data_IF_603706168668
#
_entry.id   IF_603706168668
#
_cell.length_a   1.000
_cell.length_b   1.000
_cell.length_c   1.000
_cell.angle_alpha   90.00
_cell.angle_beta   90.00
_cell.angle_gamma   90.00
#
_symmetry.space_group_name_H-M   'P 1'
#
loop_
_entity.id
_entity.type
_entity.pdbx_description
1 polymer ?
#
# COMPACT_ATOMS: atom_id res chain seq x y z
N UNK A 1 -3.85 9.25 -8.64
CA UNK A 1 -4.07 7.88 -9.14
C UNK A 1 -4.44 6.99 -7.98
N UNK A 2 -5.33 5.72 -7.97
CA UNK A 2 -6.04 5.42 -6.82
C UNK A 2 -4.79 3.66 -6.48
N UNK A 3 -4.40 3.77 -5.59
CA UNK A 3 -3.43 2.75 -5.16
C UNK A 3 -3.82 1.70 -3.76
N UNK A 4 -4.27 0.67 -3.77
CA UNK A 4 -4.40 0.27 -2.60
C UNK A 4 -3.46 -0.56 -1.56
N UNK A 5 -3.43 0.02 -0.52
CA UNK A 5 -2.42 -0.32 0.66
C UNK A 5 -3.41 -1.17 1.25
N UNK A 6 -3.04 -2.48 1.38
CA UNK A 6 -3.60 -3.58 2.72
C UNK A 6 -5.03 -3.07 2.20
N UNK A 7 -5.51 -2.37 3.22
CA UNK A 7 -7.17 -2.76 2.96
C UNK A 7 -7.90 -1.06 2.83
N UNK A 8 -7.00 -0.09 2.80
CA UNK A 8 -7.03 1.55 2.60
C UNK A 8 -6.25 1.80 0.92
N UNK A 9 -7.55 2.27 0.27
CA UNK A 9 -7.53 3.07 -0.92
C UNK A 9 -7.05 4.45 -1.27
N UNK A 10 -5.57 4.73 -1.31
CA UNK A 10 -5.29 6.12 -1.46
C UNK A 10 -5.06 6.37 -2.41
N UNK A 11 -5.98 8.01 -3.10
CA UNK A 11 -5.39 8.48 -4.35
C UNK A 11 -3.97 8.74 -3.87
N UNK A 12 -3.21 8.59 -4.63
CA UNK A 12 -1.60 9.24 -5.09
C UNK A 12 -1.42 10.10 -6.52
N UNK A 13 -2.02 11.18 -6.18
CA UNK A 13 -1.66 12.42 -6.76
C UNK A 13 -0.05 12.74 -6.89
N UNK A 14 0.60 13.22 -8.20
CA UNK A 14 2.22 13.10 -7.94
C UNK A 14 2.13 14.64 -7.85
N UNK A 15 1.60 15.24 -8.49
CA UNK A 15 1.05 16.93 -8.16
C UNK A 15 1.48 17.21 -6.21
N UNK A 16 1.04 16.09 -5.71
CA UNK A 16 0.55 17.09 -4.20
C UNK A 16 1.43 16.11 -3.33
N UNK A 17 2.32 15.00 -3.83
CA UNK A 17 3.23 14.15 -2.78
C UNK A 17 4.56 14.55 -2.69
N UNK A 18 5.23 15.00 -3.49
CA UNK A 18 6.96 15.45 -3.66
C UNK A 18 7.09 16.72 -3.91
N UNK A 19 8.00 16.91 -3.03
CA UNK A 19 9.24 18.10 -3.35
C UNK A 19 10.32 17.92 -4.36
N UNK A 20 10.44 18.55 -5.90
CA UNK A 20 11.48 17.61 -6.47
C UNK A 20 12.58 17.56 -5.70
N UNK A 21 13.22 18.07 -4.82
CA UNK A 21 14.51 17.23 -4.57
C UNK A 21 13.72 15.82 -3.62
N UNK A 22 13.28 15.95 -3.41
CA UNK A 22 12.45 14.00 -2.87
C UNK A 22 12.59 13.24 -3.76
N UNK A 23 12.37 13.29 -5.16
CA UNK A 23 12.31 12.91 -6.20
C UNK A 23 13.59 11.73 -6.69
N UNK A 24 14.64 12.47 -6.48
CA UNK A 24 16.56 12.42 -7.30
C UNK A 24 16.65 11.50 -5.93
N UNK A 25 16.17 11.20 -4.70
CA UNK A 25 16.71 10.34 -3.68
C UNK A 25 15.73 9.06 -3.63
N UNK A 26 14.54 9.55 -3.79
CA UNK A 26 13.98 8.14 -3.95
C UNK A 26 14.03 7.26 -5.53
N UNK A 27 14.78 8.23 -6.58
CA UNK A 27 15.27 7.47 -7.57
C UNK A 27 16.44 6.29 -7.80
N UNK A 28 17.51 6.77 -6.65
CA UNK A 28 18.10 6.00 -6.02
C UNK A 28 17.60 4.54 -5.21
N UNK A 29 16.52 4.41 -5.16
CA UNK A 29 15.95 3.63 -4.30
C UNK A 29 15.81 1.96 -4.72
N UNK A 30 16.32 0.96 -4.90
CA UNK A 30 15.75 -0.16 -4.91
C UNK A 30 14.48 -0.45 -4.88
N UNK A 31 13.61 -1.27 -5.56
CA UNK A 31 12.84 -1.93 -4.97
C UNK A 31 12.63 -2.96 -4.08
N UNK A 32 13.37 -3.63 -3.54
CA UNK A 32 14.12 -4.28 -2.06
C UNK A 32 14.04 -3.33 -1.39
N UNK A 33 14.77 -2.13 -1.54
CA UNK A 33 14.53 -1.52 0.28
C UNK A 33 13.34 -0.59 0.28
N UNK A 34 12.54 -0.42 -0.86
CA UNK A 34 11.27 0.08 -0.78
C UNK A 34 10.08 -1.30 -0.18
N UNK A 35 10.49 -2.10 -0.44
CA UNK A 35 9.87 -3.59 0.01
C UNK A 35 10.05 -3.40 1.71
N UNK A 36 11.85 -3.46 1.91
CA UNK A 36 12.03 -3.13 3.46
C UNK A 36 11.36 -1.89 4.32
N UNK A 37 11.47 -0.61 3.58
CA UNK A 37 10.47 0.66 4.36
C UNK A 37 9.13 0.12 4.59
N UNK A 38 8.50 -0.58 3.79
CA UNK A 38 7.00 -0.91 4.32
C UNK A 38 6.72 -2.13 5.43
N UNK A 39 7.76 -3.12 5.63
CA UNK A 39 7.64 -4.30 6.04
C UNK A 39 8.16 -3.44 7.70
N UNK A 40 8.93 -2.52 8.00
CA UNK A 40 9.42 -1.43 9.17
C UNK A 40 8.10 -1.35 9.64
N UNK A 41 7.26 -0.84 8.60
CA UNK A 41 6.50 0.39 8.70
C UNK A 41 5.42 -0.50 9.47
N UNK A 42 4.83 -1.61 8.87
CA UNK A 42 3.88 -2.43 9.60
C UNK A 42 4.81 -3.61 10.08
N UNK A 43 5.78 -3.46 10.82
CA UNK A 43 6.65 -4.50 11.79
C UNK A 43 6.11 -3.42 13.32
N UNK A 44 6.40 -1.91 12.67
CA UNK A 44 5.83 -1.39 14.06
C UNK A 44 4.51 -0.98 14.21
N UNK A 45 3.60 -0.81 13.66
CA UNK A 45 1.95 -0.73 13.77
C UNK A 45 1.63 -1.37 12.54
N UNK A 46 0.65 -2.28 12.61
CA UNK A 46 -0.37 -3.24 11.90
C UNK A 46 -1.22 -2.13 11.04
N UNK A 47 -1.83 -0.88 11.89
CA UNK A 47 -2.75 -0.13 11.34
C UNK A 47 -1.58 1.46 10.86
N UNK A 48 -0.55 1.31 10.91
CA UNK A 48 -0.03 2.40 10.15
C UNK A 48 -0.16 2.98 9.58
N UNK A 49 -0.88 2.52 8.26
CA UNK A 49 -1.73 3.07 7.12
C UNK A 49 -2.87 4.08 7.96
N UNK A 50 -3.73 3.43 8.57
CA UNK A 50 -4.80 4.23 8.87
C UNK A 50 -4.01 5.81 9.92
N UNK A 51 -3.48 5.56 10.75
CA UNK A 51 -2.95 6.30 11.35
C UNK A 51 -1.89 7.98 10.99
N UNK A 52 -1.31 7.33 10.01
CA UNK A 52 -0.59 8.11 8.92
C UNK A 52 -0.67 7.94 7.39
N UNK A 53 -1.46 8.54 7.03
CA UNK A 53 -2.24 8.01 5.45
C UNK A 53 -1.27 8.86 4.71
N UNK A 54 -0.57 10.21 5.38
CA UNK A 54 0.70 10.41 4.36
C UNK A 54 1.50 9.41 4.17
N UNK A 55 1.87 8.82 5.04
CA UNK A 55 3.50 7.80 5.01
C UNK A 55 2.92 6.58 4.18
N UNK A 56 1.47 6.55 4.38
CA UNK A 56 0.92 5.29 3.83
C UNK A 56 0.89 6.09 2.09
N UNK A 57 0.63 6.98 1.48
CA UNK A 57 0.63 7.75 0.46
C UNK A 57 1.97 7.80 -0.59
N UNK A 58 3.42 8.22 0.44
CA UNK A 58 4.93 8.10 -0.10
C UNK A 58 4.96 6.50 0.12
N UNK A 59 4.51 5.64 0.51
CA UNK A 59 5.24 4.54 0.09
C UNK A 59 4.53 4.04 -1.05
N UNK A 60 3.03 3.85 -1.08
CA UNK A 60 2.21 3.80 -2.01
C UNK A 60 2.78 4.53 -3.61
N UNK A 61 3.42 5.75 -3.16
CA UNK A 61 4.02 6.46 -4.58
C UNK A 61 5.14 5.76 -4.84
N UNK A 62 6.40 5.31 -4.15
CA UNK A 62 7.63 4.59 -4.55
C UNK A 62 7.17 3.50 -4.70
N UNK A 63 6.66 2.61 -4.47
CA UNK A 63 6.01 1.58 -5.39
C UNK A 63 5.71 1.60 -6.65
N UNK A 64 4.78 2.65 -6.93
CA UNK A 64 4.68 3.02 -8.13
C UNK A 64 5.27 3.39 -9.14
N UNK A 65 6.25 4.11 -8.78
CA UNK A 65 7.24 4.82 -9.50
C UNK A 65 8.35 3.97 -9.78
N UNK A 66 8.52 2.91 -8.91
CA UNK A 66 9.46 1.88 -8.89
C UNK A 66 8.57 0.51 -10.03
N UNK A 67 7.09 0.14 -9.69
CA UNK A 67 6.81 -0.62 -10.82
C UNK A 67 5.42 -0.09 -11.05
N UNK A 68 5.64 0.76 -12.49
CA UNK A 68 4.70 1.33 -12.66
C UNK A 68 3.00 0.45 -12.93
N UNK A 69 3.05 -0.85 -13.02
CA UNK A 69 2.24 -1.65 -13.24
C UNK A 69 1.50 -1.70 -11.74
N UNK A 70 2.15 -1.88 -11.01
CA UNK A 70 1.57 -2.31 -9.83
C UNK A 70 0.62 -1.15 -8.95
N UNK A 71 -0.28 -1.14 -8.76
CA UNK A 71 -1.58 -0.44 -7.93
C UNK A 71 -1.93 -1.22 -6.66
N UNK A 72 -1.76 -1.89 -6.07
CA UNK A 72 -1.62 -2.85 -4.83
C UNK A 72 -0.56 -3.19 -4.31
N UNK A 73 -0.42 -2.90 -2.87
CA UNK A 73 0.66 -3.67 -2.17
C UNK A 73 -0.13 -4.58 -0.59
N UNK A 74 0.07 -5.10 -0.64
CA UNK A 74 0.02 -5.53 0.76
C UNK A 74 1.03 -6.08 1.85
N UNK A 75 1.01 -5.74 3.01
CA UNK A 75 2.38 -6.22 4.01
C UNK A 75 0.91 -6.38 5.33
N UNK A 76 1.74 -8.07 5.22
CA UNK A 76 1.20 -8.78 6.36
C UNK A 76 2.12 -9.39 7.42
N UNK A 77 1.67 -9.53 8.59
CA UNK A 77 2.49 -10.73 9.61
C UNK A 77 2.34 -11.98 9.10
N UNK A 78 3.55 -12.81 9.28
CA UNK A 78 3.99 -14.29 8.89
C UNK A 78 4.02 -14.84 10.17
N UNK A 79 3.96 -13.73 11.57
CA UNK A 79 4.25 -14.07 12.80
C UNK A 79 3.77 -13.04 13.61
N UNK A 80 4.27 -13.35 15.16
CA UNK A 80 3.73 -12.54 16.05
C UNK A 80 5.63 -11.88 16.44
N UNK A 81 6.48 -11.69 15.60
CA UNK A 81 7.86 -11.80 16.56
C UNK A 81 7.93 -10.15 16.56
N UNK A 82 6.62 -9.37 15.43
CA UNK A 82 7.21 -7.55 15.69
C UNK A 82 8.31 -6.85 14.41
N UNK A 83 8.86 -7.79 13.62
CA UNK A 83 10.12 -7.51 12.79
C UNK A 83 9.87 -7.70 11.52
N UNK A 84 10.68 -6.56 10.80
CA UNK A 84 10.30 -6.69 9.28
C UNK A 84 10.30 -7.93 8.92
N UNK A 85 11.08 -8.77 8.98
CA UNK A 85 11.85 -10.08 8.73
C UNK A 85 10.00 -10.83 8.92
N UNK A 86 9.13 -10.74 9.97
CA UNK A 86 8.24 -11.50 9.95
C UNK A 86 6.82 -10.80 9.25
N UNK A 87 7.03 -9.61 8.17
CA UNK A 87 6.40 -9.13 7.43
C UNK A 87 6.60 -9.56 6.30
N UNK A 88 5.37 -10.15 5.57
CA UNK A 88 5.73 -10.33 3.76
C UNK A 88 4.84 -9.01 3.52
N UNK A 89 5.58 -9.23 2.03
CA UNK A 89 4.85 -8.03 1.34
C UNK A 89 5.01 -8.54 -0.18
N UNK A 90 3.38 -8.48 -0.71
CA UNK A 90 2.91 -8.88 -1.97
C UNK A 90 2.14 -7.51 -2.94
N UNK A 91 2.49 -7.53 -4.05
CA UNK A 91 2.20 -6.91 -5.19
C UNK A 91 1.72 -7.38 -6.10
N UNK A 92 0.73 -6.08 -6.71
CA UNK A 92 -0.47 -6.80 -7.30
C UNK A 92 -0.67 -5.68 -8.20
N UNK A 93 -1.05 -5.64 -9.58
CA UNK A 93 -1.91 -5.00 -10.88
C UNK A 93 -3.52 -5.38 -10.45
N UNK A 94 -4.35 -4.34 -10.33
CA UNK A 94 -5.71 -4.39 -10.43
C UNK A 94 -6.08 -3.58 -11.45
N UNK A 95 -7.39 -3.80 -12.01
CA UNK A 95 -7.96 -2.96 -12.92
C UNK A 95 -8.35 -2.06 -12.04
N UNK A 96 -8.34 -0.57 -13.05
CA UNK A 96 -8.17 0.74 -12.63
C UNK A 96 -10.17 0.81 -12.15
N UNK A 97 -10.81 0.62 -13.00
CA UNK A 97 -12.21 0.33 -12.82
C UNK A 97 -12.76 0.12 -11.36
N UNK A 98 -11.91 -0.96 -11.50
CA UNK A 98 -12.29 -1.72 -9.88
C UNK A 98 -11.85 -1.44 -8.47
N UNK A 99 -10.81 -0.78 -8.99
CA UNK A 99 -9.92 0.40 -7.63
C UNK A 99 -10.65 1.85 -7.11
N UNK A 100 -11.21 2.48 -8.54
CA UNK A 100 -12.25 3.49 -8.34
C UNK A 100 -13.57 2.84 -7.67
N UNK A 101 -14.30 2.05 -8.11
CA UNK A 101 -15.46 1.77 -7.41
C UNK A 101 -15.06 1.29 -5.72
N UNK A 102 -14.25 0.64 -5.53
CA UNK A 102 -13.82 0.31 -4.18
C UNK A 102 -13.44 1.55 -3.59
N UNK A 103 -12.95 2.70 -4.24
CA UNK A 103 -12.56 4.05 -3.73
C UNK A 103 -14.41 4.84 -3.23
N UNK A 104 -14.61 4.69 -4.16
CA UNK A 104 -16.31 5.40 -3.85
C UNK A 104 -16.99 4.59 -2.50
N UNK A 105 -17.18 2.93 -2.70
CA UNK A 105 -17.30 2.32 -1.30
C UNK A 105 -16.63 2.60 -0.35
N UNK A 106 -15.56 3.01 -0.05
CA UNK A 106 -14.94 3.72 0.55
C UNK A 106 -15.20 4.89 1.50
N UNK A 107 -15.30 5.72 0.64
CA UNK A 107 -16.10 6.93 0.91
C UNK A 107 -17.17 7.16 1.67
N UNK A 108 -18.11 5.87 1.31
CA UNK A 108 -19.52 6.27 1.83
C UNK A 108 -19.42 4.95 3.23
N UNK A 109 -18.29 4.57 3.88
CA UNK A 109 -18.35 3.50 4.74
C UNK A 109 -18.40 2.70 4.51
N UNK A 110 -18.37 1.88 3.26
CA UNK A 110 -18.97 0.37 2.82
C UNK A 110 -17.86 -0.52 2.40
N UNK A 111 -16.67 0.33 2.41
CA UNK A 111 -15.44 -1.08 2.22
C UNK A 111 -15.06 -1.05 3.48
N UNK A 112 -15.16 -2.38 4.12
CA UNK A 112 -14.77 -3.41 5.00
C UNK A 112 -12.88 -4.51 4.66
N UNK A 113 -12.49 -4.60 5.42
CA UNK A 113 -10.95 -4.82 5.32
C UNK A 113 -11.40 -6.62 4.60
N UNK A 114 -12.31 -7.32 5.04
CA UNK A 114 -12.98 -8.50 4.50
C UNK A 114 -13.05 -8.04 3.71
N UNK A 115 -13.79 -7.62 2.64
CA UNK A 115 -14.23 -7.38 1.30
C UNK A 115 -13.47 -7.25 0.44
N UNK A 116 -11.74 -6.50 0.86
CA UNK A 116 -10.89 -6.41 0.30
C UNK A 116 -10.37 -7.37 -0.04
N UNK A 117 -9.95 -8.46 1.25
CA UNK A 117 -9.31 -9.70 1.30
C UNK A 117 -9.67 -10.87 0.37
N UNK A 118 -11.02 -10.68 0.08
CA UNK A 118 -11.60 -11.41 -0.74
C UNK A 118 -11.32 -11.30 -2.05
N UNK A 119 -12.34 -10.21 -2.79
CA UNK A 119 -11.92 -9.29 -3.86
C UNK A 119 -10.82 -9.03 -4.17
N UNK A 120 -9.80 -8.94 -3.81
CA UNK A 120 -8.40 -8.38 -4.22
C UNK A 120 -7.08 -9.56 -4.09
N UNK A 121 -6.81 -9.91 -2.54
CA UNK A 121 -5.83 -10.49 -2.50
C UNK A 121 -6.18 -12.60 -2.57
N UNK A 122 -7.80 -12.64 -2.79
CA UNK A 122 -8.35 -13.92 -2.62
C UNK A 122 -7.98 -14.38 -1.77
N UNK A 123 -7.91 -14.43 -0.24
CA UNK A 123 -7.94 -15.04 0.68
C UNK A 123 -8.91 -15.08 1.33
N UNK A 124 -9.29 -16.54 1.69
CA UNK A 124 -10.71 -16.96 2.38
C UNK A 124 -9.89 -16.75 4.06
N UNK A 125 -10.57 -15.30 4.88
CA UNK A 125 -11.12 -15.68 5.70
C UNK A 125 -10.97 -16.93 6.82
N UNK A 126 -10.09 -17.28 7.16
CA UNK A 126 -10.11 -18.57 7.83
C UNK A 126 -10.67 -18.05 9.40
#
# INVERSE_FOLDING_TARGET
>A
MYFLLNDLILDIDSAHIMNPLDADRFDALSIDYIALLGKEMFAEDPATHRKNPERARRLAYLIHMKMPRVNAAQFFPTSNSGTPDSIDASFKSINELALGMLYEQQKIGQLDAGKIDTQVWHRMAA
#
